data_IF_551612433311
#
_entry.id   IF_551612433311
#
_cell.length_a   1.000
_cell.length_b   1.000
_cell.length_c   1.000
_cell.angle_alpha   90.00
_cell.angle_beta   90.00
_cell.angle_gamma   90.00
#
_symmetry.space_group_name_H-M   'P 1'
#
loop_
_entity.id
_entity.type
_entity.pdbx_description
1 polymer ?
#
# COMPACT_ATOMS: atom_id res chain seq x y z
N UNK A 1 10.83 -7.94 -11.65
CA UNK A 1 8.76 -7.77 -12.26
C UNK A 1 7.83 -6.60 -10.55
N UNK A 2 8.21 -5.39 -11.01
CA UNK A 2 6.91 -4.98 -9.80
C UNK A 2 5.45 -4.44 -10.16
N UNK A 3 4.78 -4.70 -9.40
CA UNK A 3 3.53 -4.70 -9.45
C UNK A 3 3.14 -3.74 -8.65
N UNK A 4 2.06 -2.46 -9.46
CA UNK A 4 1.29 -1.57 -8.78
C UNK A 4 -0.04 -1.65 -8.42
N UNK A 5 -0.51 -0.86 -7.59
CA UNK A 5 -2.04 -0.46 -7.31
C UNK A 5 -2.15 0.67 -6.31
N UNK A 6 -3.65 1.46 -6.40
CA UNK A 6 -3.75 2.18 -5.75
C UNK A 6 -5.04 1.60 -5.12
N UNK A 7 -5.30 1.88 -3.29
CA UNK A 7 -6.45 1.38 -2.73
C UNK A 7 -6.81 2.91 -2.17
N UNK A 8 -7.87 3.04 -2.65
CA UNK A 8 -8.99 4.03 -2.07
C UNK A 8 -9.63 3.85 -0.98
N UNK A 9 -8.95 4.48 0.32
CA UNK A 9 -9.89 4.35 1.24
C UNK A 9 -10.61 5.55 1.84
N UNK A 10 -11.69 5.05 2.72
CA UNK A 10 -12.37 6.07 3.27
C UNK A 10 -11.57 7.10 4.78
N UNK A 11 -11.51 8.36 4.05
CA UNK A 11 -11.10 9.04 5.35
C UNK A 11 -11.65 8.95 6.66
N UNK A 12 -10.45 8.94 8.02
CA UNK A 12 -11.05 8.75 9.52
C UNK A 12 -11.21 10.11 10.01
N UNK A 13 -12.51 10.23 10.33
CA UNK A 13 -12.73 11.73 10.97
C UNK A 13 -11.97 11.78 12.26
N UNK A 14 -11.49 12.91 12.75
CA UNK A 14 -10.65 13.52 13.75
C UNK A 14 -11.82 12.72 15.19
N UNK A 15 -10.66 12.39 15.80
CA UNK A 15 -11.70 11.18 17.43
C UNK A 15 -12.52 10.23 17.11
N UNK A 16 -11.88 9.48 15.16
CA UNK A 16 -12.14 8.64 14.71
C UNK A 16 -13.85 8.25 14.38
N UNK A 17 -14.28 7.33 13.87
CA UNK A 17 -15.64 6.90 13.16
C UNK A 17 -16.25 6.31 14.36
N UNK A 18 -17.56 5.46 13.60
CA UNK A 18 -18.09 4.41 14.12
C UNK A 18 -17.97 3.44 14.77
N UNK A 19 -16.61 3.12 13.96
CA UNK A 19 -15.83 2.24 14.92
C UNK A 19 -15.18 2.23 16.22
N UNK A 20 -14.78 3.17 16.42
CA UNK A 20 -14.31 3.54 17.52
C UNK A 20 -15.96 4.12 18.70
N UNK A 21 -16.79 4.32 18.33
CA UNK A 21 -17.68 5.05 19.61
C UNK A 21 -19.02 4.10 18.82
N UNK A 22 -19.14 3.64 18.41
CA UNK A 22 -20.02 2.09 17.79
C UNK A 22 -20.90 2.68 17.04
N UNK A 23 -21.67 1.89 16.29
CA UNK A 23 -22.51 2.40 15.63
C UNK A 23 -24.08 3.19 16.25
N UNK A 24 -24.51 3.98 15.87
CA UNK A 24 -25.35 5.03 16.67
C UNK A 24 -25.20 5.48 17.72
N UNK A 25 -23.87 5.72 18.14
CA UNK A 25 -23.23 6.38 18.97
C UNK A 25 -23.46 8.07 18.73
N UNK A 26 -23.75 9.15 19.68
CA UNK A 26 -23.69 10.82 19.17
C UNK A 26 -22.40 11.00 18.15
N UNK A 27 -21.36 10.44 17.97
CA UNK A 27 -20.23 10.79 17.30
C UNK A 27 -21.25 10.24 15.79
N UNK A 28 -21.30 9.19 16.03
CA UNK A 28 -21.77 8.63 14.57
C UNK A 28 -22.76 9.34 13.82
N UNK A 29 -23.55 9.61 14.84
CA UNK A 29 -25.38 10.21 14.25
C UNK A 29 -24.84 12.07 13.48
N UNK A 30 -23.69 12.60 14.48
CA UNK A 30 -23.18 13.78 14.19
C UNK A 30 -22.48 13.49 12.48
N UNK A 31 -21.71 12.48 12.44
CA UNK A 31 -20.99 12.31 10.83
C UNK A 31 -21.85 12.36 9.94
N UNK A 32 -23.20 11.48 10.11
CA UNK A 32 -24.57 11.16 9.10
C UNK A 32 -25.09 12.56 8.76
N UNK A 33 -25.40 13.21 10.05
CA UNK A 33 -25.93 14.63 10.37
C UNK A 33 -25.02 15.18 9.00
N UNK A 34 -23.91 15.36 9.26
CA UNK A 34 -22.63 16.50 8.69
C UNK A 34 -22.57 15.64 7.08
N UNK A 35 -22.70 14.32 6.58
CA UNK A 35 -22.56 13.83 5.39
C UNK A 35 -23.77 14.11 4.90
N UNK A 36 -25.22 14.51 5.16
CA UNK A 36 -26.46 14.87 4.74
C UNK A 36 -26.52 16.36 4.29
N UNK A 37 -25.78 17.18 5.56
CA UNK A 37 -25.77 18.31 5.03
C UNK A 37 -24.49 19.32 3.70
N UNK A 38 -23.87 17.70 3.24
CA UNK A 38 -23.02 17.58 1.97
C UNK A 38 -21.31 17.93 2.28
N UNK A 39 -21.16 17.53 3.66
CA UNK A 39 -19.93 17.56 4.21
C UNK A 39 -19.43 15.76 3.48
N UNK A 40 -18.34 16.03 2.86
CA UNK A 40 -17.52 14.92 2.48
C UNK A 40 -16.31 14.36 3.26
N UNK A 41 -16.44 13.06 3.96
CA UNK A 41 -15.25 12.93 4.59
C UNK A 41 -13.90 12.68 3.97
N UNK A 42 -13.99 12.47 2.31
CA UNK A 42 -13.05 12.37 1.53
C UNK A 42 -12.44 10.92 1.40
N UNK A 43 -11.29 10.97 1.04
CA UNK A 43 -10.57 9.56 0.76
C UNK A 43 -9.00 9.66 0.69
N UNK A 44 -8.48 9.05 1.19
CA UNK A 44 -6.83 8.46 1.51
C UNK A 44 -6.71 7.69 0.54
N UNK A 45 -5.75 7.46 -0.06
CA UNK A 45 -5.13 6.76 -0.79
C UNK A 45 -3.76 5.74 -0.55
N UNK A 46 -3.89 4.87 -0.95
CA UNK A 46 -2.58 3.68 -0.36
C UNK A 46 -2.21 3.21 -1.59
N UNK A 47 -1.12 4.09 -1.93
CA UNK A 47 0.05 3.35 -3.43
C UNK A 47 0.58 1.92 -2.63
N UNK A 48 0.53 1.21 -3.55
CA UNK A 48 1.49 -0.05 -3.28
C UNK A 48 2.38 -0.46 -4.36
N UNK A 49 3.26 -0.73 -3.88
CA UNK A 49 4.22 -1.42 -5.09
C UNK A 49 4.57 -2.74 -4.27
N UNK A 50 4.57 -4.42 -5.37
CA UNK A 50 5.14 -5.41 -4.52
C UNK A 50 5.92 -6.28 -5.64
N UNK A 51 7.23 -6.28 -5.22
CA UNK A 51 7.40 -7.47 -6.28
C UNK A 51 7.24 -8.91 -6.60
N UNK A 52 7.35 -8.65 -7.93
CA UNK A 52 6.59 -10.07 -8.30
C UNK A 52 7.22 -11.26 -7.90
N UNK A 53 8.89 -11.42 -7.22
CA UNK A 53 9.60 -12.50 -7.30
C UNK A 53 9.19 -12.99 -5.13
N UNK A 54 9.98 -12.09 -4.78
CA UNK A 54 10.55 -11.70 -3.26
C UNK A 54 8.52 -11.80 -2.39
N UNK A 55 7.79 -11.20 -3.13
CA UNK A 55 6.67 -10.42 -1.88
C UNK A 55 6.92 -8.95 -1.30
N UNK A 56 8.51 -8.75 -1.32
CA UNK A 56 8.33 -6.94 -0.98
C UNK A 56 7.47 -6.12 -1.60
N UNK A 57 7.26 -5.57 -0.25
CA UNK A 57 6.00 -4.66 -0.40
C UNK A 57 6.43 -3.23 0.32
N UNK A 58 6.23 -2.00 -0.71
CA UNK A 58 6.06 -0.65 0.07
C UNK A 58 5.33 -0.33 -0.36
N UNK A 59 4.20 1.03 0.84
CA UNK A 59 3.46 1.06 0.94
C UNK A 59 3.48 2.26 1.22
N UNK A 60 2.82 3.34 0.60
CA UNK A 60 2.46 5.17 1.19
C UNK A 60 0.95 5.34 1.30
N UNK A 61 0.83 6.37 2.42
CA UNK A 61 -0.54 6.74 2.76
C UNK A 61 -0.42 8.45 1.63
N UNK A 62 -0.64 8.42 0.92
CA UNK A 62 -1.20 9.33 0.28
C UNK A 62 -2.44 10.03 -0.25
N UNK A 63 -2.37 11.78 -0.61
CA UNK A 63 -3.40 12.70 -0.55
C UNK A 63 -4.61 12.16 -1.86
N UNK A 64 -4.17 11.58 -2.20
CA UNK A 64 -4.66 11.76 -3.94
C UNK A 64 -3.95 10.38 -4.78
N UNK A 65 -4.66 10.22 -6.14
CA UNK A 65 -3.91 9.25 -6.98
C UNK A 65 -3.49 10.29 -8.41
N UNK A 66 -3.45 11.24 -8.47
CA UNK A 66 -2.55 11.74 -9.09
C UNK A 66 -1.67 11.35 -10.08
N UNK A 67 -1.69 11.78 -11.51
CA UNK A 67 -0.25 11.14 -12.31
C UNK A 67 1.21 11.91 -11.04
N UNK A 68 0.88 13.02 -10.91
CA UNK A 68 2.14 13.60 -10.22
C UNK A 68 2.58 12.86 -8.95
N UNK A 69 1.52 12.18 -8.08
CA UNK A 69 1.50 11.45 -6.40
C UNK A 69 2.07 10.01 -7.29
N UNK A 70 1.65 9.69 -8.37
CA UNK A 70 2.05 8.32 -8.95
C UNK A 70 3.47 8.08 -9.10
N UNK A 71 3.97 9.21 -9.68
CA UNK A 71 5.03 9.55 -10.32
C UNK A 71 6.13 9.21 -9.31
N UNK A 72 5.76 10.66 -7.72
CA UNK A 72 6.59 10.94 -6.91
C UNK A 72 6.64 9.26 -6.22
N UNK A 73 5.65 8.59 -6.02
CA UNK A 73 5.19 7.09 -5.23
C UNK A 73 6.40 6.22 -5.80
N UNK A 74 6.19 6.02 -7.15
CA UNK A 74 7.38 5.07 -7.85
C UNK A 74 9.13 5.47 -7.93
N UNK A 75 9.51 6.63 -7.48
CA UNK A 75 10.22 6.86 -7.50
C UNK A 75 11.18 6.98 -6.28
N UNK A 76 10.54 6.79 -5.30
CA UNK A 76 10.54 6.32 -3.93
C UNK A 76 10.80 4.79 -3.73
N UNK A 77 9.65 3.88 -4.13
CA UNK A 77 9.51 3.01 -4.07
C UNK A 77 10.12 2.31 -4.87
N UNK A 78 11.15 2.44 -6.10
CA UNK A 78 12.37 2.36 -6.62
C UNK A 78 13.88 2.28 -5.66
N UNK A 79 14.02 3.38 -5.01
CA UNK A 79 14.88 3.79 -4.18
C UNK A 79 14.97 2.28 -2.96
N UNK A 80 13.54 2.15 -2.43
CA UNK A 80 13.36 1.10 -1.51
C UNK A 80 14.06 0.14 -1.88
N UNK A 81 13.14 -0.42 -3.20
CA UNK A 81 13.69 -2.11 -3.62
C UNK A 81 14.62 -1.83 -4.30
N UNK A 82 16.05 -0.57 -4.38
CA UNK A 82 17.29 -0.96 -4.58
C UNK A 82 17.47 -0.97 -3.59
N UNK A 83 17.65 -0.34 -2.26
CA UNK A 83 18.40 -0.92 -1.05
C UNK A 83 17.69 -2.24 -0.66
N UNK A 84 17.32 -3.08 -1.04
CA UNK A 84 17.19 -3.85 -0.72
C UNK A 84 17.73 -5.02 -1.84
N UNK A 85 18.86 -4.55 -2.95
CA UNK A 85 18.96 -5.45 -3.73
C UNK A 85 18.47 -5.45 -5.18
N UNK A 86 17.17 -5.39 -4.95
CA UNK A 86 16.45 -5.31 -6.54
C UNK A 86 17.13 -3.83 -7.14
N UNK A 87 18.04 -4.10 -7.84
CA UNK A 87 18.49 -2.81 -8.55
C UNK A 87 17.77 -2.46 -9.77
N UNK A 88 17.89 -3.93 -10.82
CA UNK A 88 17.11 -3.83 -11.74
C UNK A 88 15.70 -4.54 -12.16
N UNK A 89 14.79 -3.34 -12.59
CA UNK A 89 13.15 -3.68 -12.55
C UNK A 89 12.67 -2.99 -14.22
N UNK A 90 12.64 -4.73 -14.63
CA UNK A 90 12.51 -5.18 -16.29
C UNK A 90 11.25 -5.02 -16.25
N UNK A 91 10.37 -4.94 -15.63
CA UNK A 91 8.74 -4.87 -15.71
C UNK A 91 8.29 -4.10 -14.55
N UNK A 92 7.01 -3.47 -14.91
CA UNK A 92 6.33 -2.89 -13.93
C UNK A 92 4.77 -3.12 -14.31
N UNK A 93 3.89 -3.34 -13.52
CA UNK A 93 2.31 -4.26 -14.13
C UNK A 93 1.78 -2.99 -12.91
N UNK A 94 1.09 -2.58 -14.05
CA UNK A 94 -0.39 -1.61 -12.97
C UNK A 94 -1.64 -1.68 -14.01
N UNK A 95 -2.45 -1.67 -13.39
CA UNK A 95 -3.69 -1.27 -13.61
C UNK A 95 -4.16 0.09 -14.67
N UNK A 96 -5.39 -0.10 -14.87
CA UNK A 96 -5.74 0.92 -16.34
C UNK A 96 -6.13 2.51 -15.82
N UNK A 97 -5.94 2.51 -14.40
CA UNK A 97 -5.90 4.00 -13.64
C UNK A 97 -5.53 4.90 -15.03
N UNK A 98 -5.92 6.34 -14.53
CA UNK A 98 -5.53 7.14 -15.22
C UNK A 98 -4.32 8.09 -15.01
N UNK A 99 -3.55 7.71 -13.65
CA UNK A 99 -2.43 8.04 -13.18
C UNK A 99 -1.27 7.44 -13.57
N UNK A 100 -1.66 6.03 -14.16
CA UNK A 100 -0.11 5.06 -14.60
C UNK A 100 -0.48 5.10 -16.33
N UNK A 101 -2.14 5.53 -16.87
CA UNK A 101 -2.07 5.88 -17.93
C UNK A 101 -1.25 7.00 -18.78
N UNK A 102 -1.25 8.52 -17.94
CA UNK A 102 -0.35 9.79 -18.30
C UNK A 102 1.02 9.58 -18.75
N UNK A 103 1.08 10.41 -19.82
CA UNK A 103 2.83 10.09 -20.27
C UNK A 103 3.74 10.45 -19.33
N UNK A 104 3.31 10.98 -18.16
CA UNK A 104 4.57 11.54 -16.93
C UNK A 104 4.68 10.07 -16.29
N UNK A 105 3.76 9.10 -16.42
CA UNK A 105 4.11 7.43 -15.65
C UNK A 105 5.18 7.21 -16.88
N UNK A 106 4.58 6.79 -17.56
CA UNK A 106 5.16 6.27 -19.01
C UNK A 106 6.70 6.86 -19.00
N UNK A 107 7.36 8.25 -18.98
CA UNK A 107 8.24 8.51 -18.58
C UNK A 107 9.63 8.34 -17.23
N UNK A 108 8.76 8.08 -16.10
CA UNK A 108 8.99 8.10 -15.12
C UNK A 108 9.60 6.36 -14.93
N UNK A 109 8.81 5.28 -15.67
CA UNK A 109 9.62 3.90 -15.56
C UNK A 109 10.77 4.42 -16.93
N UNK A 110 11.08 5.23 -17.75
CA UNK A 110 12.01 5.84 -18.30
C UNK A 110 12.31 3.87 -19.35
N UNK A 111 13.55 3.98 -19.80
CA UNK A 111 14.11 2.80 -20.96
C UNK A 111 14.88 1.83 -19.65
N UNK A 112 14.75 1.98 -18.73
CA UNK A 112 14.70 1.02 -17.33
C UNK A 112 14.18 -0.58 -17.24
N UNK A 113 12.58 -0.42 -17.52
CA UNK A 113 11.66 -1.26 -17.57
C UNK A 113 11.13 -0.93 -18.32
N UNK A 114 9.61 -2.18 -19.03
CA UNK A 114 8.67 -2.34 -19.44
C UNK A 114 7.54 -1.91 -18.68
N UNK A 115 6.75 -0.61 -18.96
CA UNK A 115 5.08 -0.87 -18.66
C UNK A 115 4.47 -1.67 -19.03
N UNK A 116 3.81 -2.51 -18.50
CA UNK A 116 2.47 -3.55 -18.95
C UNK A 116 1.23 -2.70 -17.74
N UNK A 117 0.72 -2.27 -19.13
CA UNK A 117 -1.17 -2.06 -18.14
C UNK A 117 -1.57 -3.76 -18.43
N UNK A 118 -2.04 -3.83 -17.39
CA UNK A 118 -2.87 -5.04 -17.32
C UNK A 118 -4.56 -5.58 -18.91
N UNK A 119 -4.59 -6.75 -19.18
CA UNK A 119 -5.74 -6.60 -19.88
C UNK A 119 -7.24 -6.04 -19.66
N UNK A 120 -8.03 -5.39 -19.63
CA UNK A 120 -9.28 -5.49 -19.79
C UNK A 120 -9.83 -6.54 -19.03
N UNK A 121 -10.63 -6.22 -17.55
CA UNK A 121 -11.12 -7.47 -17.33
C UNK A 121 -10.18 -9.30 -16.98
N UNK A 122 -9.18 -8.60 -16.84
CA UNK A 122 -8.35 -9.61 -16.28
C UNK A 122 -7.40 -9.65 -15.61
N UNK A 123 -7.73 -9.64 -14.09
CA UNK A 123 -7.27 -9.13 -12.67
C UNK A 123 -6.21 -9.64 -12.47
N UNK A 124 -5.97 -11.51 -12.68
CA UNK A 124 -5.35 -12.01 -12.72
C UNK A 124 -3.91 -11.69 -13.04
N UNK A 125 -3.64 -10.51 -13.50
CA UNK A 125 -1.98 -10.38 -14.09
C UNK A 125 -1.57 -9.00 -13.03
N UNK A 126 -2.76 -8.15 -12.07
CA UNK A 126 -2.39 -7.77 -11.00
C UNK A 126 -2.48 -8.59 -9.68
N UNK A 127 -3.00 -9.61 -9.69
CA UNK A 127 -3.38 -10.80 -8.70
C UNK A 127 -1.78 -10.57 -7.23
N UNK A 128 -0.93 -10.32 -7.63
CA UNK A 128 0.05 -10.49 -6.45
C UNK A 128 0.13 -8.71 -5.48
N UNK A 129 -0.09 -7.59 -5.67
CA UNK A 129 -0.67 -6.58 -5.07
C UNK A 129 -2.00 -6.34 -5.03
N UNK A 130 -2.79 -6.90 -5.69
CA UNK A 130 -4.12 -7.42 -4.95
C UNK A 130 -4.33 -8.07 -3.94
N UNK A 131 -3.75 -9.20 -3.65
CA UNK A 131 -3.28 -10.33 -2.32
C UNK A 131 -3.03 -9.38 -1.20
N UNK A 132 -1.60 -8.74 -1.79
CA UNK A 132 -0.93 -7.76 -0.83
C UNK A 132 -2.18 -6.80 0.05
N UNK A 133 -2.77 -6.34 -0.75
CA UNK A 133 -3.85 -5.54 -0.39
C UNK A 133 -4.67 -5.92 0.15
N UNK A 134 -5.48 -7.27 0.05
CA UNK A 134 -6.18 -7.72 0.76
C UNK A 134 -5.35 -8.13 2.35
N UNK A 135 -4.76 -8.60 2.67
CA UNK A 135 -4.18 -8.97 3.20
C UNK A 135 -3.54 -7.22 4.58
N UNK A 136 -3.31 -6.54 4.18
CA UNK A 136 -3.12 -5.29 4.77
C UNK A 136 -4.74 -4.93 4.82
N UNK A 137 -6.26 -4.87 4.42
CA UNK A 137 -7.22 -4.30 4.78
C UNK A 137 -7.20 -5.28 5.60
N UNK A 138 -7.47 -6.89 5.54
CA UNK A 138 -7.86 -8.05 6.65
C UNK A 138 -6.54 -7.89 7.85
N UNK A 139 -5.68 -7.56 7.95
CA UNK A 139 -4.58 -7.57 8.99
C UNK A 139 -4.19 -6.31 9.65
N UNK A 140 -4.37 -4.97 9.02
CA UNK A 140 -4.51 -3.68 9.51
C UNK A 140 -5.36 -2.85 9.20
N UNK A 141 -6.08 -2.53 8.10
CA UNK A 141 -6.84 -0.98 7.85
C UNK A 141 -7.92 -1.60 8.84
N UNK A 142 -8.73 -2.57 8.59
CA UNK A 142 -10.02 -3.32 9.22
C UNK A 142 -9.75 -3.83 10.64
N UNK A 143 -8.49 -4.73 11.28
CA UNK A 143 -8.37 -5.32 12.27
C UNK A 143 -8.55 -4.69 13.59
N UNK A 144 -8.67 -3.29 13.69
CA UNK A 144 -8.54 -2.14 14.18
C UNK A 144 -9.17 -0.95 14.37
N UNK A 145 -9.55 -0.51 15.14
CA UNK A 145 -10.24 1.18 15.21
C UNK A 145 -9.20 2.10 15.09
N UNK A 146 -9.58 3.07 14.22
CA UNK A 146 -8.50 4.23 14.32
C UNK A 146 -8.93 5.50 14.66
N UNK A 147 -8.30 5.88 15.71
CA UNK A 147 -8.61 7.59 16.00
C UNK A 147 -8.42 9.00 15.54
N UNK A 148 -7.34 8.98 14.33
CA UNK A 148 -7.44 9.88 13.62
C UNK A 148 -6.92 9.13 12.24
N UNK A 149 -6.56 10.29 11.14
CA UNK A 149 -5.88 9.46 9.97
C UNK A 149 -4.64 9.17 10.07
N UNK A 150 -3.57 10.23 10.96
CA UNK A 150 -2.17 9.65 11.42
C UNK A 150 -2.31 8.84 12.31
N UNK A 151 -2.82 8.57 13.09
CA UNK A 151 -2.78 7.39 13.49
C UNK A 151 -2.68 6.02 12.53
N UNK A 152 -3.79 6.16 11.41
CA UNK A 152 -3.38 4.84 10.35
C UNK A 152 -2.33 5.04 9.60
N UNK A 153 -1.90 6.14 9.76
CA UNK A 153 -0.53 6.38 8.51
C UNK A 153 0.61 5.68 9.31
N UNK A 154 0.73 6.06 10.80
CA UNK A 154 1.43 5.43 11.43
C UNK A 154 1.61 3.87 11.28
N UNK A 155 0.35 3.76 11.38
CA UNK A 155 0.15 1.37 11.25
C UNK A 155 0.54 1.35 10.84
N UNK A 156 0.47 1.91 8.87
CA UNK A 156 0.81 1.03 7.67
C UNK A 156 2.48 1.48 7.95
N UNK A 157 2.73 2.65 8.46
CA UNK A 157 4.92 1.99 8.55
C UNK A 157 5.24 1.02 9.17
N UNK A 158 4.88 1.28 11.01
CA UNK A 158 5.22 -0.30 11.20
C UNK A 158 5.00 -1.44 10.60
N UNK A 159 3.54 -1.09 10.05
CA UNK A 159 2.91 -2.68 9.14
C UNK A 159 3.84 -3.25 8.27
N UNK A 160 4.16 -2.17 7.37
CA UNK A 160 5.23 -1.95 6.14
C UNK A 160 6.33 -2.81 6.59
N UNK A 161 7.34 -2.66 8.07
CA UNK A 161 8.19 -3.36 8.19
C UNK A 161 7.94 -4.95 8.95
N UNK A 162 7.00 -5.03 9.18
CA UNK A 162 6.20 -6.25 9.97
C UNK A 162 5.74 -7.09 8.63
N UNK A 163 5.25 -6.67 8.30
CA UNK A 163 5.16 -7.27 6.65
C UNK A 163 6.00 -8.17 5.79
N UNK A 164 7.23 -6.87 5.51
CA UNK A 164 8.28 -7.49 5.07
C UNK A 164 9.35 -8.43 5.94
N UNK A 165 9.70 -8.32 6.73
CA UNK A 165 10.33 -9.28 7.59
C UNK A 165 9.86 -9.49 8.54
N UNK A 166 8.89 -10.03 9.36
CA UNK A 166 8.33 -10.91 10.24
C UNK A 166 7.21 -11.55 9.90
N UNK A 167 6.62 -10.93 8.72
CA UNK A 167 5.15 -11.97 8.64
C UNK A 167 5.16 -13.12 7.80
N UNK A 168 5.30 -14.39 8.38
CA UNK A 168 5.90 -15.75 7.23
C UNK A 168 4.78 -15.25 5.95
N UNK A 169 5.06 -15.87 4.76
CA UNK A 169 4.65 -15.80 3.57
C UNK A 169 4.60 -17.03 2.86
N UNK A 170 3.36 -17.82 2.39
CA UNK A 170 3.69 -19.23 1.71
C UNK A 170 4.49 -19.02 0.56
N UNK A 171 4.53 -18.49 -0.41
CA UNK A 171 5.15 -17.93 -1.66
C UNK A 171 6.37 -18.00 -1.49
N UNK A 172 7.40 -17.46 0.00
CA UNK A 172 8.33 -17.63 0.49
C UNK A 172 8.74 -18.75 1.00
N UNK A 173 8.30 -19.68 1.29
CA UNK A 173 8.34 -20.84 1.86
C UNK A 173 8.29 -20.72 3.41
N UNK A 174 7.28 -20.01 3.64
CA UNK A 174 6.99 -19.66 5.31
C UNK A 174 7.99 -18.68 5.98
N UNK A 175 8.82 -17.83 5.07
CA UNK A 175 9.53 -17.03 5.33
C UNK A 175 9.24 -15.75 5.15
N UNK A 176 9.81 -14.57 5.91
CA UNK A 176 9.16 -13.48 5.29
C UNK A 176 9.54 -12.80 4.16
N UNK A 177 9.23 -11.86 3.06
CA UNK A 177 9.38 -11.41 1.68
C UNK A 177 10.79 -11.06 2.03
N UNK A 178 11.33 -10.29 2.79
CA UNK A 178 13.28 -9.80 2.84
C UNK A 178 13.88 -10.96 2.87
N UNK A 179 13.44 -12.03 3.73
CA UNK A 179 14.69 -13.19 3.83
C UNK A 179 14.86 -13.72 2.31
N UNK A 180 13.86 -13.74 1.01
CA UNK A 180 14.00 -14.66 -0.27
C UNK A 180 14.94 -13.61 -0.99
N UNK A 181 15.85 -12.32 -0.43
CA UNK A 181 17.07 -11.49 -1.27
C UNK A 181 17.83 -11.82 -0.12
N UNK A 182 18.00 -12.40 0.22
CA UNK A 182 19.36 -13.11 1.58
C UNK A 182 19.46 -11.97 2.31
N UNK A 183 18.60 -10.73 2.55
CA UNK A 183 18.88 -10.23 4.09
C UNK A 183 18.26 -10.63 4.82
N UNK A 184 18.83 -11.49 5.43
CA UNK A 184 19.25 -12.14 7.18
C UNK A 184 18.66 -10.86 7.95
N UNK A 185 17.35 -11.11 8.48
CA UNK A 185 16.94 -10.46 9.79
C UNK A 185 17.99 -10.46 10.51
N UNK A 186 18.64 -9.62 10.66
CA UNK A 186 19.88 -9.58 12.00
C UNK A 186 19.05 -9.46 13.05
N UNK A 187 18.22 -10.20 13.79
CA UNK A 187 17.33 -9.62 14.84
C UNK A 187 17.81 -8.59 16.01
N UNK A 188 17.62 -7.78 15.69
CA UNK A 188 18.03 -6.42 16.83
C UNK A 188 17.54 -6.87 18.05
N UNK A 189 16.16 -7.51 18.35
CA UNK A 189 15.75 -7.92 19.46
C UNK A 189 16.57 -9.06 20.23
N UNK A 190 17.64 -9.31 19.64
CA UNK A 190 18.43 -10.83 20.59
C UNK A 190 19.74 -10.09 20.67
N UNK A 191 19.62 -9.00 20.38
CA UNK A 191 20.41 -8.36 21.36
C UNK A 191 20.92 -7.67 22.81
N UNK A 192 19.32 -7.81 23.62
CA UNK A 192 19.00 -6.99 24.97
C UNK A 192 18.70 -8.28 25.85
N UNK A 193 19.06 -9.52 25.69
CA UNK A 193 19.02 -10.60 26.68
C UNK A 193 21.05 -10.71 26.86
#
# INVERSE_FOLDING_TARGET
MVHLDVKKVGRIPDGGGWRVHGRGSDQHRAVDRAKVAGARAGYVYLHSAVDGFSRLAYTEHLPDETARTAVGFWARARVFFAAHGITRITRVVTDNGACYRSAAFARAIGHAGRHQLIRPFTPKHNGKVERYQRILAEELLYARPYTSEEQRARAIEVWNIHYNYHRPHTAARNQPPAQRLGFGVTNVMRSYN
#
